data_IF_612700239735
#
_entry.id   IF_612700239735
#
_cell.length_a   1.000
_cell.length_b   1.000
_cell.length_c   1.000
_cell.angle_alpha   90.00
_cell.angle_beta   90.00
_cell.angle_gamma   90.00
#
_symmetry.space_group_name_H-M   'P 1'
#
loop_
_entity.id
_entity.type
_entity.pdbx_description
1 polymer ?
#
# COMPACT_ATOMS: atom_id res chain seq x y z
N UNK A 1 3.55 13.01 21.96
CA UNK A 1 2.59 11.92 21.64
C UNK A 1 2.63 12.14 19.89
N UNK A 2 2.47 12.93 18.99
CA UNK A 2 1.54 12.93 17.54
C UNK A 2 3.02 11.94 17.18
N UNK A 3 4.72 12.57 17.05
CA UNK A 3 5.69 12.39 16.80
C UNK A 3 5.96 10.31 17.01
N UNK A 4 5.61 10.40 18.39
CA UNK A 4 5.76 8.82 18.89
C UNK A 4 4.86 7.53 17.62
N UNK A 5 3.40 8.40 17.72
CA UNK A 5 1.96 7.85 16.95
C UNK A 5 2.79 7.91 15.23
N UNK A 6 3.12 8.80 14.63
CA UNK A 6 3.98 9.08 13.34
C UNK A 6 4.79 7.75 13.01
N UNK A 7 5.87 7.80 14.39
CA UNK A 7 7.21 6.49 13.95
C UNK A 7 6.20 5.21 14.05
N UNK A 8 5.27 5.05 14.78
CA UNK A 8 4.36 3.87 14.85
C UNK A 8 3.95 3.64 14.00
N UNK A 9 3.02 4.56 13.11
CA UNK A 9 2.62 4.47 11.21
C UNK A 9 3.85 3.77 10.31
N UNK A 10 4.91 4.73 10.58
CA UNK A 10 5.41 4.16 9.32
C UNK A 10 6.50 2.84 9.75
N UNK A 11 6.47 2.45 10.74
CA UNK A 11 6.95 1.49 11.27
C UNK A 11 6.39 0.72 10.48
N UNK A 12 4.88 0.43 11.06
CA UNK A 12 3.54 -0.67 10.47
C UNK A 12 3.75 -0.58 8.80
N UNK A 13 3.96 0.28 8.48
CA UNK A 13 3.97 0.42 6.45
C UNK A 13 5.14 -0.45 6.33
N UNK A 14 6.59 -0.17 7.14
CA UNK A 14 7.86 -0.70 6.38
C UNK A 14 7.86 -2.36 6.93
N UNK A 15 6.89 -2.80 7.91
CA UNK A 15 7.08 -4.01 8.14
C UNK A 15 6.44 -5.04 7.15
N UNK A 16 5.64 -4.52 6.49
CA UNK A 16 4.63 -5.71 5.67
C UNK A 16 5.48 -5.19 4.20
N UNK A 17 6.79 -4.21 3.81
CA UNK A 17 7.41 -4.14 2.22
C UNK A 17 7.71 -5.37 2.20
N UNK A 18 8.21 -5.99 2.79
CA UNK A 18 9.25 -7.46 2.16
C UNK A 18 8.07 -8.97 1.59
N UNK A 19 7.08 -8.68 2.20
CA UNK A 19 6.10 -9.78 2.23
C UNK A 19 4.96 -9.39 0.65
N UNK A 20 4.81 -8.20 0.87
CA UNK A 20 3.81 -7.52 -0.44
C UNK A 20 4.89 -7.66 -1.53
N UNK A 21 6.44 -7.10 -1.61
CA UNK A 21 7.23 -7.27 -2.86
C UNK A 21 7.16 -8.15 -3.33
N UNK A 22 7.30 -9.70 -2.39
CA UNK A 22 7.23 -10.62 -3.16
C UNK A 22 5.83 -11.18 -3.50
N UNK A 23 4.75 -11.23 -2.99
CA UNK A 23 3.69 -11.03 -3.63
C UNK A 23 3.11 -10.93 -4.50
N UNK A 24 3.88 -9.16 -4.92
CA UNK A 24 3.34 -8.03 -5.93
C UNK A 24 4.36 -8.45 -6.94
N UNK A 25 5.63 -8.92 -7.26
CA UNK A 25 6.27 -9.54 -8.16
C UNK A 25 5.65 -11.32 -8.65
N UNK A 26 5.23 -12.19 -7.81
CA UNK A 26 5.05 -13.33 -7.88
C UNK A 26 3.24 -12.78 -8.74
N UNK A 27 2.76 -12.09 -8.37
CA UNK A 27 1.73 -11.93 -9.18
C UNK A 27 1.73 -10.75 -10.14
N UNK A 28 2.43 -10.07 -10.65
CA UNK A 28 3.04 -9.40 -12.04
C UNK A 28 3.45 -10.48 -12.94
N UNK A 29 4.53 -11.31 -12.54
CA UNK A 29 4.95 -12.77 -13.03
C UNK A 29 4.25 -13.36 -13.95
N UNK A 30 3.73 -13.84 -13.26
CA UNK A 30 1.68 -14.77 -13.67
C UNK A 30 0.45 -14.06 -14.20
N UNK A 31 0.27 -13.13 -14.21
CA UNK A 31 -0.56 -11.93 -14.80
C UNK A 31 0.40 -11.80 -16.45
N UNK A 32 1.83 -11.73 -16.26
CA UNK A 32 2.49 -11.50 -17.73
C UNK A 32 2.28 -12.38 -18.23
N UNK A 33 2.93 -13.38 -17.98
CA UNK A 33 2.76 -14.96 -18.67
C UNK A 33 1.38 -15.66 -19.38
N UNK A 34 0.53 -15.54 -18.05
CA UNK A 34 -0.79 -15.62 -18.47
C UNK A 34 -1.51 -15.11 -19.86
N UNK A 35 -1.13 -13.35 -19.72
CA UNK A 35 -1.73 -12.83 -20.78
C UNK A 35 -0.79 -12.85 -22.20
N UNK A 36 0.52 -12.87 -21.94
CA UNK A 36 1.44 -13.20 -23.43
C UNK A 36 1.44 -14.67 -23.71
N UNK A 37 1.11 -15.41 -23.35
CA UNK A 37 0.42 -16.84 -23.55
C UNK A 37 -0.71 -16.93 -23.92
N UNK A 38 -1.71 -15.82 -23.59
CA UNK A 38 -3.54 -16.09 -23.99
C UNK A 38 -3.39 -15.16 -25.53
N UNK A 39 -2.84 -13.76 -25.56
CA UNK A 39 -2.54 -13.02 -26.58
C UNK A 39 -1.42 -12.91 -27.46
N UNK A 40 -0.54 -14.38 -27.40
CA UNK A 40 0.53 -14.40 -28.21
C UNK A 40 1.39 -12.80 -28.44
N UNK A 41 1.33 -11.81 -27.53
CA UNK A 41 2.11 -11.16 -27.36
C UNK A 41 3.11 -11.07 -26.75
N UNK A 42 4.41 -10.05 -26.94
CA UNK A 42 5.58 -9.64 -26.15
C UNK A 42 5.06 -8.57 -25.29
N UNK A 43 4.28 -7.96 -25.30
CA UNK A 43 3.88 -6.58 -25.01
C UNK A 43 4.01 -6.99 -23.53
N UNK A 44 3.27 -7.51 -22.76
CA UNK A 44 3.19 -8.07 -21.44
C UNK A 44 4.27 -8.42 -20.92
N UNK A 45 5.28 -8.91 -21.49
CA UNK A 45 6.81 -8.83 -20.54
C UNK A 45 7.48 -7.69 -21.15
N UNK A 46 7.24 -7.28 -21.66
CA UNK A 46 8.05 -5.11 -21.79
C UNK A 46 7.43 -4.84 -20.26
N UNK A 47 6.01 -5.11 -20.25
CA UNK A 47 5.98 -4.72 -19.05
C UNK A 47 6.31 -5.13 -17.67
N UNK A 48 6.57 -6.56 -17.36
CA UNK A 48 6.96 -7.18 -16.59
C UNK A 48 8.91 -6.97 -16.33
N UNK A 49 9.71 -6.28 -17.35
CA UNK A 49 10.16 -5.99 -16.98
C UNK A 49 10.63 -4.44 -16.29
N UNK A 50 9.60 -3.69 -16.76
CA UNK A 50 9.32 -2.52 -16.54
C UNK A 50 9.44 -2.95 -15.18
N UNK A 51 8.00 -3.75 -14.87
CA UNK A 51 7.89 -3.78 -13.43
C UNK A 51 8.64 -4.05 -12.16
N UNK A 52 9.59 -5.28 -12.89
CA UNK A 52 10.19 -5.98 -12.16
C UNK A 52 11.87 -5.25 -11.75
N UNK A 53 12.22 -4.01 -12.99
CA UNK A 53 12.79 -2.87 -12.70
C UNK A 53 13.14 -2.01 -11.50
N UNK A 54 11.69 -1.59 -11.37
CA UNK A 54 10.99 -0.76 -10.23
C UNK A 54 11.05 -1.37 -8.91
N UNK A 55 10.59 -2.94 -9.00
CA UNK A 55 10.64 -3.94 -7.61
C UNK A 55 11.93 -3.81 -7.09
N UNK A 56 12.98 -3.65 -7.49
CA UNK A 56 14.17 -4.17 -7.20
C UNK A 56 14.69 -2.61 -6.00
N UNK A 57 13.85 -1.29 -6.26
CA UNK A 57 14.03 -0.07 -5.42
C UNK A 57 13.65 -0.85 -3.78
N UNK A 58 12.63 -1.91 -3.61
CA UNK A 58 12.01 -1.69 -2.71
C UNK A 58 13.05 -2.91 -1.57
N UNK A 59 14.10 -3.35 -1.80
CA UNK A 59 15.22 -3.89 -0.74
C UNK A 59 15.58 -2.55 -0.10
N UNK A 60 15.70 -1.25 -1.14
CA UNK A 60 16.99 -0.28 -0.62
C UNK A 60 15.30 0.46 0.56
N UNK A 61 14.51 0.04 0.28
CA UNK A 61 13.58 0.61 1.40
C UNK A 61 13.64 -0.29 2.72
N UNK A 62 14.18 -1.65 2.75
CA UNK A 62 14.49 -2.49 3.78
C UNK A 62 16.00 -1.47 4.80
N UNK A 63 16.41 -1.02 4.13
CA UNK A 63 17.57 0.02 4.64
C UNK A 63 17.08 0.36 5.58
N UNK A 64 15.46 1.02 6.03
CA UNK A 64 15.25 1.68 7.20
C UNK A 64 15.21 0.72 8.29
N UNK A 65 15.16 -0.72 8.18
CA UNK A 65 15.35 -1.70 9.41
C UNK A 65 16.56 -1.15 9.82
N UNK A 66 17.85 -1.20 9.47
CA UNK A 66 18.89 -1.27 9.81
C UNK A 66 19.45 -0.50 10.59
N UNK A 67 19.63 1.13 10.25
CA UNK A 67 20.05 1.96 10.34
C UNK A 67 19.54 3.56 10.57
N UNK A 68 18.38 3.88 9.73
CA UNK A 68 17.98 4.79 9.51
C UNK A 68 16.76 5.71 10.14
N UNK A 69 15.91 4.72 11.16
CA UNK A 69 14.69 4.90 11.68
C UNK A 69 14.83 5.87 12.86
N UNK A 70 16.15 5.53 13.31
CA UNK A 70 16.80 7.10 14.74
C UNK A 70 17.31 8.24 14.00
N UNK A 71 18.06 8.30 12.89
CA UNK A 71 18.80 9.26 12.07
C UNK A 71 17.79 10.43 11.52
N UNK A 72 17.11 9.60 11.33
CA UNK A 72 16.08 10.58 9.49
C UNK A 72 14.40 10.74 10.59
N UNK A 73 13.57 11.88 10.29
CA UNK A 73 12.56 12.33 11.01
C UNK A 73 11.79 11.42 10.10
N UNK A 74 10.23 11.04 11.35
CA UNK A 74 9.64 9.86 10.64
C UNK A 74 8.53 10.48 9.03
N UNK A 75 8.51 12.10 8.86
CA UNK A 75 8.34 12.62 7.81
C UNK A 75 9.25 12.07 6.26
N UNK A 76 10.27 11.72 6.84
CA UNK A 76 11.08 11.88 5.65
C UNK A 76 11.06 10.33 4.84
N UNK A 77 10.73 9.52 6.03
CA UNK A 77 10.15 7.94 5.67
C UNK A 77 9.21 7.90 5.50
N UNK A 78 8.53 8.30 5.88
CA UNK A 78 6.22 8.73 4.87
C UNK A 78 6.51 8.89 3.57
N UNK A 79 7.33 10.25 3.41
CA UNK A 79 7.21 10.69 2.08
C UNK A 79 7.82 9.53 1.26
N UNK A 80 9.00 9.14 1.65
CA UNK A 80 9.76 7.74 0.53
C UNK A 80 8.76 6.71 0.12
N UNK A 81 7.68 6.34 1.76
CA UNK A 81 7.37 4.85 1.58
C UNK A 81 6.37 5.41 0.27
N UNK A 82 5.30 6.55 0.24
CA UNK A 82 4.52 7.34 -0.80
C UNK A 82 5.16 7.69 -1.76
N UNK A 83 5.98 7.72 -1.89
CA UNK A 83 6.47 8.01 -3.66
C UNK A 83 6.56 6.85 -4.24
N UNK A 84 7.60 5.39 -3.75
CA UNK A 84 7.70 4.25 -3.76
C UNK A 84 6.32 3.78 -4.11
N UNK A 85 5.24 3.61 -3.43
CA UNK A 85 3.84 2.92 -3.70
C UNK A 85 3.39 3.44 -5.09
N UNK A 86 3.32 5.29 -4.71
CA UNK A 86 2.95 5.57 -6.14
C UNK A 86 3.70 5.49 -7.64
N UNK A 87 4.67 4.88 -7.39
CA UNK A 87 5.75 4.55 -8.68
C UNK A 87 5.08 3.30 -9.21
N UNK A 88 4.95 2.01 -8.06
CA UNK A 88 4.44 0.98 -7.91
C UNK A 88 3.10 1.15 -9.09
N UNK A 89 2.45 1.68 -8.26
CA UNK A 89 0.76 1.98 -8.55
C UNK A 89 0.49 2.51 -9.79
N UNK A 90 1.30 3.37 -10.34
CA UNK A 90 1.48 3.66 -11.82
C UNK A 90 1.68 3.00 -12.94
N UNK A 91 2.91 1.84 -12.47
CA UNK A 91 3.45 0.83 -13.11
C UNK A 91 1.79 -0.02 -13.31
N UNK A 92 1.82 -0.40 -12.28
CA UNK A 92 0.00 -1.66 -12.62
C UNK A 92 -0.92 -0.60 -12.88
N UNK A 93 -1.08 0.83 -12.87
CA UNK A 93 -1.90 1.30 -13.66
C UNK A 93 -1.66 1.66 -15.45
N UNK A 94 -0.54 0.87 -15.78
CA UNK A 94 0.21 0.93 -16.98
C UNK A 94 -0.33 -0.57 -17.63
N UNK A 95 -0.27 -1.08 -16.56
CA UNK A 95 0.00 -2.41 -16.95
C UNK A 95 -1.26 -2.85 -18.19
N UNK A 96 -2.99 -2.45 -18.09
CA UNK A 96 -4.03 -2.79 -19.30
C UNK A 96 -3.13 -2.14 -20.41
N UNK A 97 -2.66 -1.29 -20.86
CA UNK A 97 -2.35 -0.76 -21.96
C UNK A 97 -1.32 -1.88 -22.78
N UNK A 98 -0.58 -2.69 -21.91
CA UNK A 98 0.28 -3.51 -22.68
C UNK A 98 -0.08 -5.11 -22.57
N UNK A 99 -1.03 -5.54 -21.70
CA UNK A 99 -2.07 -6.55 -21.49
C UNK A 99 -3.24 -6.82 -22.19
N UNK A 100 -4.13 -5.97 -22.50
CA UNK A 100 -5.45 -5.82 -22.68
C UNK A 100 -5.51 -5.70 -24.18
N UNK A 101 -5.45 -6.01 -25.37
CA UNK A 101 -6.12 -6.31 -26.69
C UNK A 101 -7.76 -5.92 -26.54
N UNK A 102 -7.79 -4.77 -27.42
CA UNK A 102 -9.12 -4.22 -27.92
C UNK A 102 -10.48 -5.58 -27.83
N UNK A 103 -11.53 -5.32 -26.94
CA UNK A 103 -12.65 -6.32 -27.99
C UNK A 103 -12.39 -7.87 -26.67
N UNK A 104 -11.57 -8.25 -26.06
CA UNK A 104 -11.11 -9.27 -25.17
C UNK A 104 -11.89 -8.88 -23.97
N UNK A 105 -13.48 -9.18 -24.29
CA UNK A 105 -14.35 -9.02 -23.13
C UNK A 105 -13.98 -9.73 -21.77
N UNK A 106 -13.42 -11.26 -21.88
CA UNK A 106 -12.96 -12.08 -21.11
C UNK A 106 -11.73 -11.70 -19.96
N UNK A 107 -10.76 -11.62 -21.25
CA UNK A 107 -9.31 -10.76 -20.31
C UNK A 107 -9.57 -9.47 -20.03
N UNK A 108 -10.18 -8.49 -20.17
CA UNK A 108 -10.48 -7.78 -19.74
C UNK A 108 -11.53 -7.41 -18.31
N UNK A 109 -12.17 -8.69 -18.29
CA UNK A 109 -12.80 -8.65 -16.77
C UNK A 109 -11.99 -9.09 -15.87
N UNK A 110 -11.18 -10.30 -16.67
CA UNK A 110 -10.24 -10.66 -15.44
C UNK A 110 -9.33 -9.86 -15.05
N UNK A 111 -8.52 -8.85 -15.80
CA UNK A 111 -7.58 -8.02 -15.54
C UNK A 111 -8.49 -6.66 -14.32
N UNK A 112 -9.59 -6.45 -14.96
CA UNK A 112 -10.20 -6.10 -13.65
C UNK A 112 -10.86 -6.27 -12.30
N UNK A 113 -11.06 -8.13 -12.47
CA UNK A 113 -10.68 -8.45 -10.70
C UNK A 113 -9.12 -8.39 -10.29
N UNK A 114 -8.43 -8.82 -11.19
CA UNK A 114 -6.64 -8.63 -10.36
C UNK A 114 -6.74 -7.04 -9.81
N UNK A 115 -6.84 -6.48 -10.45
CA UNK A 115 -6.46 -5.10 -10.38
C UNK A 115 -7.43 -4.18 -8.81
N UNK A 116 -8.72 -4.90 -9.05
CA UNK A 116 -9.55 -4.21 -8.06
C UNK A 116 -9.31 -4.75 -7.13
N UNK A 117 -8.65 -6.57 -7.22
CA UNK A 117 -8.32 -7.51 -6.11
C UNK A 117 -6.79 -7.32 -5.43
N UNK A 118 -5.93 -6.34 -6.27
CA UNK A 118 -5.17 -5.76 -5.53
C UNK A 118 -5.31 -4.31 -4.58
N UNK A 119 -6.22 -4.09 -5.41
CA UNK A 119 -6.31 -2.43 -4.59
C UNK A 119 -6.53 -2.88 -3.09
N UNK A 120 -7.43 -3.71 -2.72
CA UNK A 120 -8.46 -4.62 -1.67
C UNK A 120 -6.95 -4.96 -0.66
N UNK A 121 -6.28 -6.00 -1.65
CA UNK A 121 -5.31 -6.92 -0.69
C UNK A 121 -3.94 -5.94 -0.12
N UNK A 122 -3.55 -4.94 -1.23
CA UNK A 122 -2.80 -3.59 -0.70
C UNK A 122 -3.32 -2.98 0.58
N UNK A 123 -4.42 -2.93 0.65
CA UNK A 123 -5.13 -2.08 2.21
C UNK A 123 -3.99 -1.61 3.15
N UNK A 124 -4.11 -3.05 3.73
CA UNK A 124 -3.67 -3.65 5.05
C UNK A 124 -2.33 -3.28 4.80
N UNK A 125 -1.08 -2.77 4.05
CA UNK A 125 0.18 -1.87 3.70
C UNK A 125 -0.03 -0.83 3.75
N UNK A 126 -1.23 -0.22 3.35
CA UNK A 126 -0.78 1.36 2.97
C UNK A 126 -1.45 2.30 3.96
N UNK A 127 -2.80 1.14 4.28
CA UNK A 127 -3.50 1.79 5.77
C UNK A 127 -2.78 2.89 6.63
N UNK A 128 -1.62 2.67 7.06
CA UNK A 128 -0.99 3.12 7.93
C UNK A 128 -0.72 4.76 7.72
N UNK A 129 -0.65 5.34 6.35
CA UNK A 129 -0.68 6.08 6.06
C UNK A 129 -1.04 6.91 4.81
N UNK A 130 -2.48 7.95 5.06
CA UNK A 130 -3.33 8.24 4.68
C UNK A 130 -2.55 8.76 3.38
N UNK A 131 -1.49 9.14 2.96
CA UNK A 131 -1.42 9.56 1.31
C UNK A 131 -0.91 8.61 0.85
N UNK A 132 -0.47 7.53 1.44
CA UNK A 132 -0.32 6.17 0.61
C UNK A 132 -1.36 5.42 0.08
N UNK A 133 -2.49 5.33 0.92
CA UNK A 133 -4.04 4.88 0.38
C UNK A 133 -3.81 5.90 -1.08
N UNK A 134 -3.87 6.87 -1.19
CA UNK A 134 -4.35 7.88 -2.23
C UNK A 134 -3.49 7.22 -3.59
N UNK A 135 -1.65 6.96 -3.52
CA UNK A 135 -0.88 7.29 -4.38
C UNK A 135 -0.92 5.45 -4.54
N UNK A 136 -1.47 4.78 -3.66
CA UNK A 136 -1.88 3.44 -4.65
C UNK A 136 -3.31 3.20 -5.10
N UNK A 137 -4.31 3.54 -4.59
CA UNK A 137 -5.58 3.18 -5.37
C UNK A 137 -5.67 4.13 -6.71
N UNK A 138 -5.29 5.37 -6.74
CA UNK A 138 -5.70 6.14 -7.38
C UNK A 138 -4.97 5.85 -8.98
N UNK A 139 -3.66 5.93 -8.62
CA UNK A 139 -2.82 5.77 -10.62
C UNK A 139 -3.51 4.50 -11.11
N UNK A 140 -3.90 3.24 -10.38
CA UNK A 140 -3.61 1.71 -10.37
C UNK A 140 -5.39 1.97 -11.29
N UNK A 141 -6.55 2.32 -10.52
CA UNK A 141 -7.58 2.41 -11.09
C UNK A 141 -8.14 3.81 -11.95
N UNK A 142 -7.12 4.61 -12.37
CA UNK A 142 -7.65 5.80 -13.11
C UNK A 142 -7.02 4.79 -14.24
N UNK A 143 -5.45 4.67 -14.37
CA UNK A 143 -4.62 3.71 -15.23
C UNK A 143 -5.43 2.58 -15.97
N UNK A 144 -6.45 1.84 -15.48
CA UNK A 144 -7.27 1.00 -15.73
C UNK A 144 -8.54 1.89 -16.45
N UNK A 145 -9.20 2.47 -16.00
CA UNK A 145 -10.35 3.22 -16.37
C UNK A 145 -10.30 3.70 -17.67
N UNK A 146 -8.78 4.55 -17.98
CA UNK A 146 -8.28 5.49 -19.17
C UNK A 146 -8.32 4.53 -19.86
N UNK A 147 -7.35 3.00 -19.80
CA UNK A 147 -7.39 2.26 -21.32
C UNK A 147 -8.43 1.13 -20.92
N UNK A 148 -9.73 0.93 -20.62
CA UNK A 148 -11.28 0.41 -21.52
C UNK A 148 -11.32 1.45 -21.40
N UNK A 149 -11.41 2.95 -21.09
CA UNK A 149 -11.95 4.11 -22.18
C UNK A 149 -11.74 4.06 -23.28
N UNK A 150 -10.44 4.24 -23.67
CA UNK A 150 -9.44 4.04 -24.86
C UNK A 150 -10.27 2.94 -25.85
N UNK A 151 -10.54 1.76 -25.13
CA UNK A 151 -11.00 0.65 -26.01
C UNK A 151 -12.30 1.04 -26.16
N UNK A 152 -13.39 1.53 -25.66
CA UNK A 152 -14.76 2.08 -26.58
C UNK A 152 -15.94 1.12 -26.58
N UNK A 153 -15.40 0.15 -25.73
CA UNK A 153 -16.80 -1.01 -26.09
C UNK A 153 -17.70 -1.07 -24.77
N UNK A 154 -18.83 -1.32 -25.55
CA UNK A 154 -19.76 -1.27 -24.00
C UNK A 154 -19.59 -1.90 -22.68
N UNK A 155 -19.06 -3.03 -23.11
CA UNK A 155 -18.47 -3.57 -22.23
C UNK A 155 -17.47 -2.71 -21.31
N UNK A 156 -15.98 -2.40 -21.99
CA UNK A 156 -15.03 -1.67 -21.50
C UNK A 156 -15.75 -0.34 -20.47
N UNK A 157 -16.58 0.80 -21.73
CA UNK A 157 -17.01 1.55 -20.68
C UNK A 157 -17.45 1.56 -19.45
N UNK A 158 -18.71 0.16 -19.33
CA UNK A 158 -19.45 -0.02 -18.01
C UNK A 158 -18.21 -0.75 -17.32
N UNK A 159 -17.33 -1.54 -17.33
CA UNK A 159 -16.03 -1.66 -16.56
C UNK A 159 -15.24 -0.38 -15.97
N UNK A 160 -14.94 0.34 -16.69
CA UNK A 160 -14.36 1.67 -16.51
C UNK A 160 -15.40 2.33 -15.10
N UNK A 161 -16.46 2.88 -15.60
CA UNK A 161 -17.39 3.07 -14.51
C UNK A 161 -17.42 2.66 -13.05
N UNK A 162 -17.82 1.14 -13.60
CA UNK A 162 -17.65 0.50 -11.89
C UNK A 162 -16.48 0.62 -11.38
N UNK A 163 -14.76 0.21 -12.12
CA UNK A 163 -13.58 0.95 -11.50
C UNK A 163 -13.71 2.07 -10.63
N UNK A 164 -14.55 3.21 -11.34
CA UNK A 164 -14.29 4.61 -10.35
C UNK A 164 -14.97 4.32 -9.55
N UNK A 165 -16.50 4.10 -9.74
CA UNK A 165 -17.34 3.88 -8.60
C UNK A 165 -16.18 2.74 -7.14
N UNK A 166 -16.11 2.09 -7.89
CA UNK A 166 -15.15 1.26 -6.73
C UNK A 166 -14.14 2.11 -6.31
N UNK A 167 -13.04 2.90 -7.26
CA UNK A 167 -12.44 3.64 -6.02
C UNK A 167 -12.86 4.58 -5.50
N UNK A 168 -14.22 5.05 -5.47
CA UNK A 168 -14.45 6.11 -4.48
C UNK A 168 -15.06 5.33 -3.03
N UNK A 169 -15.46 4.14 -3.64
CA UNK A 169 -16.05 3.33 -1.99
C UNK A 169 -14.55 3.09 -1.29
N UNK A 170 -13.68 2.64 -2.03
CA UNK A 170 -12.41 2.03 -1.56
C UNK A 170 -11.74 2.69 -0.65
N UNK A 171 -11.94 4.26 -1.28
CA UNK A 171 -10.91 5.42 -0.73
C UNK A 171 -11.93 5.80 0.59
N UNK A 172 -12.79 5.71 0.36
CA UNK A 172 -13.95 6.28 1.56
C UNK A 172 -14.00 5.17 3.15
N UNK A 173 -13.37 3.81 2.80
CA UNK A 173 -13.36 2.78 3.67
C UNK A 173 -11.99 2.53 4.06
N UNK A 174 -10.99 2.77 3.15
CA UNK A 174 -9.74 3.14 3.50
C UNK A 174 -9.70 4.42 4.79
N UNK A 175 -10.17 4.97 4.49
CA UNK A 175 -10.30 6.64 5.23
C UNK A 175 -10.23 5.91 6.58
N UNK A 176 -11.74 5.02 7.12
CA UNK A 176 -12.10 4.38 8.09
C UNK A 176 -11.29 3.88 8.91
N UNK A 177 -10.44 3.02 8.10
CA UNK A 177 -9.10 2.03 8.90
C UNK A 177 -8.58 2.45 9.09
N UNK A 178 -8.19 3.55 7.99
CA UNK A 178 -6.64 4.97 8.56
C UNK A 178 -7.14 5.64 10.19
N UNK A 179 -8.48 5.48 10.67
CA UNK A 179 -8.78 6.35 11.80
C UNK A 179 -8.61 5.20 12.98
N UNK A 180 -9.22 4.09 12.24
CA UNK A 180 -9.27 2.99 13.42
C UNK A 180 -7.88 2.92 13.81
N UNK A 181 -6.44 2.45 13.07
CA UNK A 181 -5.31 2.30 13.40
C UNK A 181 -4.85 3.28 14.26
N UNK A 182 -5.24 4.45 13.66
CA UNK A 182 -4.54 5.82 14.52
C UNK A 182 -5.09 5.55 16.01
N UNK A 183 -6.09 5.88 16.26
CA UNK A 183 -7.02 5.53 17.51
C UNK A 183 -6.50 4.59 18.16
N UNK A 184 -6.14 3.34 17.51
CA UNK A 184 -5.75 2.22 18.53
C UNK A 184 -4.20 2.31 18.19
N UNK A 185 -3.35 3.08 17.78
CA UNK A 185 -1.95 3.26 18.15
C UNK A 185 -2.17 4.70 18.85
N UNK A 186 -2.74 5.43 19.03
CA UNK A 186 -2.41 6.59 20.20
C UNK A 186 -3.30 5.95 21.35
N UNK A 187 -4.21 5.02 21.68
CA UNK A 187 -4.88 4.45 22.53
C UNK A 187 -3.40 3.73 24.00
N UNK A 188 -3.12 2.70 22.52
CA UNK A 188 -1.77 2.28 22.82
C UNK A 188 -0.70 3.39 23.75
N UNK A 189 -0.58 3.99 23.02
CA UNK A 189 0.60 4.91 23.63
C UNK A 189 0.30 5.52 24.65
N UNK A 190 -0.81 6.06 24.60
CA UNK A 190 -1.16 6.88 26.23
C UNK A 190 -1.38 5.62 27.29
N UNK A 191 -1.59 4.67 27.07
CA UNK A 191 -1.92 3.40 27.82
C UNK A 191 -0.31 3.06 28.11
N UNK A 192 0.44 2.69 27.68
CA UNK A 192 2.00 2.90 27.88
C UNK A 192 2.71 4.29 28.78
N UNK A 193 2.43 5.15 28.47
CA UNK A 193 2.74 6.30 29.14
C UNK A 193 1.86 6.13 30.57
N UNK A 194 0.68 5.92 30.48
CA UNK A 194 -0.12 5.79 32.11
C UNK A 194 0.51 5.03 33.10
N UNK A 195 0.95 3.53 32.33
CA UNK A 195 1.85 2.45 32.82
C UNK A 195 3.28 2.64 33.59
N UNK A 196 3.90 3.75 33.16
CA UNK A 196 4.79 4.31 33.40
C UNK A 196 5.19 5.24 34.26
N UNK A 197 4.00 6.19 34.24
CA UNK A 197 3.54 6.89 35.56
C UNK A 197 3.27 6.30 36.78
N UNK A 198 2.55 5.34 36.52
CA UNK A 198 2.22 4.45 37.93
C UNK A 198 3.19 3.28 38.06
N UNK A 199 4.31 3.09 37.54
CA UNK A 199 5.50 2.16 38.17
C UNK A 199 6.09 3.25 38.69
N UNK A 200 6.27 4.40 38.47
CA UNK A 200 7.12 5.59 38.76
C UNK A 200 6.62 6.16 40.42
N UNK A 201 5.28 6.20 40.19
CA UNK A 201 4.32 6.26 41.72
C UNK A 201 5.15 5.61 42.76
N UNK A 202 4.70 4.08 42.40
CA UNK A 202 4.76 2.79 42.84
C UNK A 202 6.32 3.13 43.84
N UNK A 203 7.30 2.69 42.81
CA UNK A 203 8.62 3.30 43.47
C UNK A 203 9.35 4.61 44.79
N UNK A 204 8.43 5.70 44.03
CA UNK A 204 8.59 6.59 45.27
C UNK A 204 7.82 6.54 46.51
N UNK A 205 6.65 5.75 46.35
CA UNK A 205 6.07 5.84 47.39
C UNK A 205 6.69 4.50 48.15
N UNK A 206 7.01 3.52 47.65
CA UNK A 206 7.94 2.82 48.46
C UNK A 206 9.34 3.14 49.28
N UNK A 207 10.03 4.23 48.40
CA UNK A 207 11.42 5.11 48.55
C UNK A 207 10.84 5.51 50.17
N UNK A 208 9.61 5.86 50.21
CA UNK A 208 9.15 7.23 51.15
C UNK A 208 9.03 6.22 52.27
N UNK A 209 8.41 4.86 52.26
CA UNK A 209 8.33 3.90 52.78
C UNK A 209 9.00 3.60 53.82
N UNK A 210 10.54 3.06 53.06
CA UNK A 210 11.75 2.36 53.79
C UNK A 210 12.58 3.21 54.25
N UNK A 211 12.28 4.62 53.97
CA UNK A 211 13.10 5.81 54.76
C UNK A 211 12.22 6.22 56.13
N UNK A 212 10.94 5.86 56.36
CA UNK A 212 10.18 6.29 57.68
C UNK A 212 10.57 4.79 58.43
N UNK A 213 11.33 3.46 58.34
CA UNK A 213 11.38 2.63 59.27
C UNK A 213 12.59 2.85 59.76
#
# INVERSE_FOLDING_TARGET
LGERVRRGQVASAYATIGSATVADAALALAVSAGCAWLTQRAAPLVWLLLHLAQTLRYPLLGAYAKDAGAAQPATFWARRYVREVAINSTVWGLAPWFMLPPGNTALTALFVLIVLGLCTAGMASVAPLRRAIWAYCCPMVIGLATALLWHGTAFDMTAAGCALAYLVVTLRFAGQQHRLLTTSLTARFENEALAEQLAQQVSLTQQSRDEKT
#
